data_IF_593575980628
#
_entry.id   IF_593575980628
#
_cell.length_a   1.000
_cell.length_b   1.000
_cell.length_c   1.000
_cell.angle_alpha   90.00
_cell.angle_beta   90.00
_cell.angle_gamma   90.00
#
_symmetry.space_group_name_H-M   'P 1'
#
loop_
_entity.id
_entity.type
_entity.pdbx_description
1 polymer ?
#
# COMPACT_ATOMS: atom_id res chain seq x y z
N UNK A 1 20.72 1.86 59.85
CA UNK A 1 20.63 0.84 60.89
C UNK A 1 19.89 -0.34 60.63
N UNK A 2 19.89 -1.92 60.68
CA UNK A 2 18.89 -2.28 60.21
C UNK A 2 17.66 -2.75 60.86
N UNK A 3 16.77 -3.17 60.03
CA UNK A 3 15.57 -3.84 59.92
C UNK A 3 15.22 -4.56 60.97
N UNK A 4 14.07 -4.91 61.58
CA UNK A 4 13.72 -6.29 61.66
C UNK A 4 12.27 -6.75 61.33
N UNK A 5 12.64 -8.20 60.67
CA UNK A 5 11.46 -8.96 60.42
C UNK A 5 10.30 -9.57 61.32
N UNK A 6 8.61 -9.57 61.05
CA UNK A 6 8.20 -10.63 61.39
C UNK A 6 7.69 -11.65 60.21
N UNK A 7 7.66 -12.75 60.52
CA UNK A 7 7.53 -13.65 59.71
C UNK A 7 6.49 -14.63 60.64
N UNK A 8 5.46 -15.03 59.67
CA UNK A 8 4.28 -15.70 60.58
C UNK A 8 3.33 -16.80 59.79
N UNK A 9 3.92 -18.06 60.12
CA UNK A 9 3.33 -19.04 59.34
C UNK A 9 2.10 -19.16 59.61
N UNK A 10 0.88 -19.83 58.36
CA UNK A 10 -0.12 -21.17 58.86
C UNK A 10 -0.53 -21.63 57.19
N UNK A 11 -0.16 -22.54 57.64
CA UNK A 11 -0.76 -24.17 56.84
C UNK A 11 -1.68 -24.17 55.71
N UNK A 12 -1.94 -25.10 54.75
CA UNK A 12 -2.78 -25.97 54.68
C UNK A 12 -3.86 -25.54 54.43
N UNK A 13 -4.79 -25.84 53.34
CA UNK A 13 -5.60 -26.99 52.58
C UNK A 13 -6.11 -27.33 51.17
N UNK A 14 -5.53 -28.15 50.71
CA UNK A 14 -6.18 -28.75 49.37
C UNK A 14 -7.53 -29.07 49.37
N UNK A 15 -8.94 -28.92 48.65
CA UNK A 15 -9.01 -30.59 48.03
C UNK A 15 -8.56 -30.37 46.48
N UNK A 16 -7.93 -31.36 45.82
CA UNK A 16 -8.80 -32.51 45.57
C UNK A 16 -9.92 -32.78 44.26
N UNK A 17 -9.70 -32.92 42.97
CA UNK A 17 -10.27 -33.66 42.06
C UNK A 17 -11.71 -34.07 42.06
N UNK A 18 -12.03 -33.94 41.06
CA UNK A 18 -13.12 -34.75 40.54
C UNK A 18 -12.63 -34.71 39.12
N UNK A 19 -12.00 -35.44 38.13
CA UNK A 19 -12.07 -36.18 36.89
C UNK A 19 -13.56 -36.76 36.32
N UNK A 20 -14.16 -36.09 35.13
CA UNK A 20 -14.79 -36.58 34.59
C UNK A 20 -14.82 -36.91 33.22
N UNK A 21 -14.21 -37.88 32.94
CA UNK A 21 -14.65 -39.31 32.11
C UNK A 21 -15.53 -38.80 30.68
N UNK A 22 -14.76 -39.07 29.54
CA UNK A 22 -15.00 -39.56 28.38
C UNK A 22 -16.11 -40.01 27.83
N UNK A 23 -16.96 -40.06 27.01
CA UNK A 23 -17.54 -41.04 26.16
C UNK A 23 -17.00 -41.45 24.43
N UNK A 24 -16.16 -42.40 24.46
CA UNK A 24 -15.73 -42.68 23.19
C UNK A 24 -17.31 -43.51 22.78
N UNK A 25 -17.47 -43.89 22.03
CA UNK A 25 -18.41 -44.63 20.96
C UNK A 25 -19.64 -43.57 20.41
N UNK A 26 -19.98 -43.49 19.14
CA UNK A 26 -19.49 -44.71 18.22
C UNK A 26 -19.86 -43.91 16.70
N UNK A 27 -18.96 -45.10 15.80
CA UNK A 27 -19.38 -45.22 14.83
C UNK A 27 -20.42 -44.57 13.91
N UNK A 28 -20.58 -43.82 12.44
CA UNK A 28 -21.18 -44.03 11.83
C UNK A 28 -19.85 -43.88 10.15
N UNK A 29 -19.42 -44.86 10.17
CA UNK A 29 -18.79 -45.11 8.22
C UNK A 29 -19.79 -45.28 7.26
N UNK A 30 -19.75 -43.72 7.37
CA UNK A 30 -20.66 -43.27 5.98
C UNK A 30 -19.63 -43.76 4.57
N UNK A 31 -19.30 -45.18 4.03
CA UNK A 31 -18.64 -45.30 2.98
C UNK A 31 -19.62 -45.09 1.78
N UNK A 32 -19.34 -44.53 0.69
CA UNK A 32 -19.82 -44.37 -0.71
C UNK A 32 -18.91 -45.16 -1.39
N UNK A 33 -19.96 -46.36 -2.01
CA UNK A 33 -18.89 -47.23 -2.41
C UNK A 33 -18.40 -46.68 -4.13
N UNK A 34 -17.41 -47.38 -4.52
CA UNK A 34 -16.95 -47.54 -5.56
C UNK A 34 -16.77 -46.90 -7.10
N UNK A 35 -16.38 -45.25 -7.13
CA UNK A 35 -15.70 -44.88 -8.19
C UNK A 35 -14.46 -45.12 -8.77
N UNK A 36 -14.76 -46.01 -10.12
CA UNK A 36 -13.50 -46.88 -10.81
C UNK A 36 -12.88 -45.68 -11.08
N UNK A 37 -11.63 -45.22 -10.75
CA UNK A 37 -9.97 -44.84 -10.74
C UNK A 37 -10.06 -45.29 -12.59
N UNK A 38 -10.57 -44.67 -13.64
CA UNK A 38 -10.47 -44.70 -14.60
C UNK A 38 -8.92 -43.77 -14.84
N UNK A 39 -7.82 -44.54 -14.70
CA UNK A 39 -6.61 -43.83 -14.91
C UNK A 39 -6.60 -43.68 -16.57
N UNK A 40 -6.87 -42.61 -16.71
CA UNK A 40 -6.84 -42.15 -18.26
C UNK A 40 -6.05 -41.31 -18.60
N UNK A 41 -4.45 -42.04 -18.92
CA UNK A 41 -3.47 -40.51 -19.18
C UNK A 41 -3.90 -39.67 -20.51
N UNK A 42 -4.26 -38.80 -20.31
CA UNK A 42 -5.08 -37.70 -21.60
C UNK A 42 -3.69 -37.09 -21.72
N UNK A 43 -2.51 -37.47 -22.27
CA UNK A 43 -1.62 -36.81 -23.00
C UNK A 43 -2.16 -35.36 -23.78
N UNK A 44 -2.62 -34.13 -23.69
CA UNK A 44 -3.05 -32.82 -24.13
C UNK A 44 -1.61 -32.18 -24.86
N UNK A 45 -1.44 -32.37 -25.98
CA UNK A 45 -0.88 -31.90 -26.59
C UNK A 45 -0.50 -30.33 -26.75
N UNK A 46 0.08 -30.05 -26.55
CA UNK A 46 0.25 -28.49 -26.40
C UNK A 46 0.17 -28.08 -27.63
N UNK A 47 -0.79 -27.06 -27.98
CA UNK A 47 -1.14 -26.55 -29.29
C UNK A 47 -0.18 -25.36 -29.25
N UNK A 48 0.92 -25.12 -29.66
CA UNK A 48 1.42 -23.86 -30.21
C UNK A 48 0.88 -22.73 -31.24
N UNK A 49 -0.34 -21.67 -30.74
CA UNK A 49 -0.72 -20.95 -31.78
C UNK A 49 0.35 -19.62 -31.60
N UNK A 50 0.90 -19.59 -33.01
CA UNK A 50 1.94 -18.25 -33.51
C UNK A 50 1.01 -17.05 -33.38
N UNK A 51 1.22 -16.28 -32.75
CA UNK A 51 0.67 -14.44 -32.79
C UNK A 51 1.55 -14.03 -33.98
N UNK A 52 1.10 -13.92 -34.92
CA UNK A 52 2.09 -12.94 -36.02
C UNK A 52 1.66 -11.23 -35.72
N UNK A 53 2.92 -10.88 -35.63
CA UNK A 53 3.00 -9.38 -35.77
C UNK A 53 3.13 -9.08 -36.61
N UNK A 54 2.42 -7.86 -36.98
CA UNK A 54 1.95 -6.74 -38.13
C UNK A 54 3.05 -5.46 -38.05
N UNK A 55 3.91 -5.75 -38.76
CA UNK A 55 4.97 -4.54 -39.21
C UNK A 55 4.67 -3.94 -40.26
N UNK A 56 4.28 -2.30 -39.59
CA UNK A 56 3.78 -1.20 -40.51
C UNK A 56 4.76 -0.84 -40.77
N UNK A 57 5.65 -1.01 -41.42
CA UNK A 57 6.66 -0.08 -42.13
C UNK A 57 6.26 0.75 -43.10
N UNK A 58 6.23 1.86 -43.72
CA UNK A 58 6.61 2.80 -44.96
C UNK A 58 5.46 3.78 -45.57
N UNK A 59 5.41 4.67 -45.01
CA UNK A 59 5.06 5.70 -45.78
C UNK A 59 6.19 7.20 -45.90
N UNK A 60 7.08 6.90 -47.11
CA UNK A 60 8.21 8.06 -47.71
C UNK A 60 7.19 8.54 -48.02
N UNK A 61 7.35 10.08 -48.29
CA UNK A 61 6.98 10.64 -49.25
C UNK A 61 8.00 12.01 -49.15
N UNK A 62 8.44 11.34 -50.70
CA UNK A 62 9.81 12.84 -50.53
C UNK A 62 9.17 14.35 -51.37
N UNK A 63 9.27 15.18 -51.60
CA UNK A 63 9.36 16.34 -52.55
C UNK A 63 10.18 17.24 -51.68
N UNK A 64 11.53 17.56 -52.42
CA UNK A 64 12.13 18.91 -51.99
C UNK A 64 11.85 20.18 -53.34
N UNK A 65 11.45 21.30 -52.85
CA UNK A 65 11.97 23.05 -53.93
C UNK A 65 11.42 23.34 -52.73
N UNK A 66 13.21 24.20 -53.10
CA UNK A 66 12.72 25.71 -52.71
C UNK A 66 12.56 26.28 -54.07
N UNK A 67 12.43 27.74 -54.14
CA UNK A 67 13.12 28.67 -53.93
C UNK A 67 12.37 30.25 -53.14
N UNK A 68 13.94 30.85 -53.26
CA UNK A 68 14.02 32.42 -52.49
C UNK A 68 12.46 33.34 -53.29
N UNK A 69 11.78 34.13 -52.24
CA UNK A 69 12.21 35.62 -52.45
C UNK A 69 11.60 36.40 -50.99
N UNK A 70 12.69 37.42 -50.61
CA UNK A 70 11.99 38.70 -49.71
C UNK A 70 11.10 39.50 -49.88
N UNK A 71 10.07 39.60 -48.46
CA UNK A 71 9.34 40.59 -48.26
C UNK A 71 9.77 41.09 -46.76
N UNK A 72 10.14 42.11 -46.79
CA UNK A 72 10.32 42.76 -45.54
C UNK A 72 9.21 43.72 -45.05
N UNK A 73 8.50 43.43 -43.48
CA UNK A 73 7.99 44.13 -42.96
C UNK A 73 8.38 44.00 -40.77
N UNK A 74 8.27 45.15 -40.05
CA UNK A 74 9.14 45.73 -39.45
C UNK A 74 8.53 45.38 -37.57
N UNK A 75 9.80 45.40 -37.26
CA UNK A 75 9.96 45.23 -35.57
C UNK A 75 9.27 46.30 -34.78
N UNK A 76 8.39 46.10 -33.46
CA UNK A 76 8.15 46.93 -32.53
C UNK A 76 8.94 46.55 -31.28
N UNK A 77 9.99 47.25 -31.12
CA UNK A 77 10.77 47.71 -29.38
C UNK A 77 10.06 47.10 -28.03
N UNK A 78 11.18 46.82 -27.66
CA UNK A 78 11.63 46.15 -25.95
C UNK A 78 10.60 47.56 -24.91
N UNK A 79 10.11 47.55 -24.07
CA UNK A 79 9.63 48.35 -23.30
C UNK A 79 10.78 48.01 -22.04
N UNK A 80 11.99 48.90 -22.66
CA UNK A 80 12.57 49.46 -21.24
C UNK A 80 12.27 50.05 -20.12
N UNK A 81 11.22 49.90 -19.32
CA UNK A 81 10.95 50.64 -18.29
C UNK A 81 12.47 50.50 -16.91
N UNK A 82 12.95 51.99 -17.01
CA UNK A 82 14.13 51.96 -15.83
C UNK A 82 13.01 51.58 -14.28
N UNK A 83 14.30 50.65 -13.85
CA UNK A 83 14.62 50.84 -12.43
C UNK A 83 15.07 51.94 -11.79
N UNK A 84 14.35 53.06 -11.45
CA UNK A 84 15.16 54.08 -10.59
C UNK A 84 15.46 53.47 -9.35
N UNK A 85 16.55 53.28 -8.88
CA UNK A 85 17.07 52.89 -7.46
C UNK A 85 16.69 54.02 -6.69
N UNK A 86 15.85 54.06 -5.33
CA UNK A 86 15.56 55.15 -4.65
C UNK A 86 15.83 54.17 -3.04
N UNK A 87 16.83 53.30 -2.77
CA UNK A 87 17.43 53.09 -1.46
C UNK A 87 18.16 54.37 -0.74
N UNK A 88 16.41 54.85 0.11
CA UNK A 88 17.45 55.59 1.60
C UNK A 88 16.45 55.10 2.34
N UNK A 89 17.64 54.14 3.44
CA UNK A 89 17.41 54.24 4.85
C UNK A 89 15.87 54.13 5.35
N UNK A 90 15.73 52.82 5.94
CA UNK A 90 15.21 52.96 7.55
C UNK A 90 15.55 51.96 7.76
N UNK A 91 16.72 51.96 8.78
CA UNK A 91 17.42 50.65 9.44
C UNK A 91 16.38 49.93 10.62
N UNK A 92 16.97 48.75 10.84
CA UNK A 92 16.84 47.92 11.81
C UNK A 92 15.47 47.82 12.73
N UNK A 93 14.53 46.92 12.07
CA UNK A 93 13.86 45.73 13.41
C UNK A 93 14.50 44.29 12.67
N UNK A 94 15.68 44.34 13.24
CA UNK A 94 15.70 42.58 13.33
C UNK A 94 15.28 41.43 14.44
N UNK A 95 14.83 40.24 13.26
CA UNK A 95 14.44 39.38 13.90
C UNK A 95 13.40 39.08 15.00
N UNK A 96 12.19 37.88 14.42
CA UNK A 96 12.44 36.80 15.07
C UNK A 96 10.00 36.61 14.66
N UNK A 97 9.86 36.22 13.05
CA UNK A 97 8.59 35.40 12.75
C UNK A 97 8.96 35.04 11.32
N UNK A 98 10.57 34.01 11.00
CA UNK A 98 10.41 33.48 9.82
C UNK A 98 10.65 32.22 10.21
N UNK A 99 10.36 31.11 11.02
CA UNK A 99 10.44 29.99 10.97
C UNK A 99 9.67 28.91 11.63
N UNK A 100 7.82 29.41 10.70
CA UNK A 100 7.16 28.24 10.71
C UNK A 100 6.31 28.41 9.28
N UNK A 101 7.44 28.25 8.20
CA UNK A 101 6.34 27.93 6.72
C UNK A 101 7.45 27.39 5.51
N UNK A 102 8.19 26.52 6.31
CA UNK A 102 8.95 25.98 5.32
C UNK A 102 8.72 24.05 5.80
N UNK A 103 7.36 23.73 6.44
CA UNK A 103 7.43 22.60 6.43
C UNK A 103 6.06 21.93 5.53
N UNK A 104 5.67 22.77 4.51
CA UNK A 104 4.93 21.69 3.29
C UNK A 104 6.49 20.93 2.65
N UNK A 105 7.19 20.60 3.30
CA UNK A 105 7.38 19.31 2.55
C UNK A 105 6.12 18.96 1.13
N UNK A 106 6.55 18.86 0.00
CA UNK A 106 5.72 18.05 -0.79
C UNK A 106 6.11 16.54 0.04
N UNK A 107 5.47 16.18 0.68
CA UNK A 107 5.04 14.97 1.48
C UNK A 107 4.68 14.00 0.33
N UNK A 108 6.20 13.19 -0.27
CA UNK A 108 5.80 12.07 -1.44
C UNK A 108 4.88 11.40 -0.90
N UNK A 109 3.70 11.32 -0.69
CA UNK A 109 2.69 10.06 -0.69
C UNK A 109 3.07 9.64 -1.40
N UNK A 110 3.19 8.14 -1.38
CA UNK A 110 3.14 6.92 -2.17
C UNK A 110 1.80 6.36 -2.38
N UNK A 111 1.21 6.20 -3.24
CA UNK A 111 -0.17 6.37 -3.63
C UNK A 111 -0.14 4.10 -3.97
N UNK A 112 -1.04 3.67 -2.90
CA UNK A 112 -1.64 2.27 -3.48
C UNK A 112 -2.80 1.98 -4.68
N UNK A 113 -3.02 1.49 -5.07
CA UNK A 113 -4.22 1.09 -5.65
C UNK A 113 -4.59 0.04 -5.10
N UNK A 114 -6.26 0.03 -5.12
CA UNK A 114 -6.91 -1.35 -4.41
C UNK A 114 -7.84 -1.56 -5.40
N UNK A 115 -7.05 -2.98 -6.30
CA UNK A 115 -7.66 -3.39 -7.23
C UNK A 115 -6.85 -2.90 -8.38
N UNK A 116 -5.80 -3.61 -9.53
CA UNK A 116 -5.90 -3.28 -10.45
C UNK A 116 -6.67 -2.42 -11.35
N UNK A 117 -6.18 -1.93 -12.58
CA UNK A 117 -6.57 -1.60 -13.98
C UNK A 117 -7.70 -2.75 -14.67
N UNK A 118 -6.75 -3.74 -14.33
CA UNK A 118 -7.51 -5.12 -15.32
C UNK A 118 -8.77 -5.61 -14.08
N UNK A 119 -8.87 -5.38 -13.35
CA UNK A 119 -10.11 -5.95 -12.55
C UNK A 119 -9.37 -6.53 -11.45
N UNK A 120 -8.09 -7.12 -11.48
CA UNK A 120 -6.94 -7.69 -10.59
C UNK A 120 -7.70 -7.30 -8.97
N UNK A 121 -7.80 -8.30 -8.55
CA UNK A 121 -7.28 -8.27 -6.47
C UNK A 121 -6.59 -8.27 -6.07
N UNK A 122 -6.21 -7.24 -6.16
CA UNK A 122 -4.41 -6.63 -5.59
C UNK A 122 -4.11 -5.50 -5.41
N UNK A 123 -3.19 -4.69 -4.41
CA UNK A 123 -2.61 -3.66 -4.12
C UNK A 123 -1.67 -4.05 -5.20
N UNK A 124 -2.00 -2.48 -5.70
CA UNK A 124 -0.57 -1.77 -7.04
C UNK A 124 -0.15 -0.58 -6.79
N UNK A 125 1.04 -1.00 -6.33
CA UNK A 125 2.15 -1.78 -6.10
C UNK A 125 1.89 -2.87 -4.49
N UNK A 126 1.99 -4.42 -4.85
CA UNK A 126 2.04 -5.13 -3.33
C UNK A 126 3.19 -5.16 -2.77
N UNK A 127 4.06 -4.73 -3.31
CA UNK A 127 5.18 -4.78 -1.89
C UNK A 127 6.28 -3.45 -2.83
N UNK A 128 7.04 -2.81 -1.54
CA UNK A 128 7.30 -1.28 -1.80
C UNK A 128 7.84 -0.76 -0.39
N UNK A 129 8.46 0.47 -0.31
CA UNK A 129 9.42 0.71 0.59
C UNK A 129 9.24 2.18 0.88
N UNK A 130 9.09 2.42 2.17
CA UNK A 130 8.86 4.25 2.58
C UNK A 130 9.68 4.46 3.71
N UNK A 131 10.28 5.56 3.64
CA UNK A 131 10.58 6.69 4.84
C UNK A 131 9.63 6.47 5.81
N UNK A 132 10.68 6.40 7.12
CA UNK A 132 9.45 6.31 8.60
C UNK A 132 9.10 7.47 8.54
N UNK A 133 7.68 7.93 9.16
CA UNK A 133 6.59 8.56 8.55
C UNK A 133 5.85 9.42 7.60
N UNK A 134 6.45 8.53 6.43
CA UNK A 134 5.94 8.98 5.21
C UNK A 134 4.68 8.72 5.23
N UNK A 135 3.82 9.45 4.25
CA UNK A 135 1.97 8.87 4.35
C UNK A 135 1.67 8.03 3.05
N UNK A 136 1.53 6.76 3.29
CA UNK A 136 0.91 5.83 2.73
C UNK A 136 -0.98 6.49 2.55
N UNK A 137 -1.14 6.59 0.74
CA UNK A 137 -2.45 6.64 0.61
C UNK A 137 -2.71 4.82 0.29
N UNK A 138 -4.12 4.17 0.68
CA UNK A 138 -4.43 3.47 -0.07
C UNK A 138 -5.89 3.90 -1.16
N UNK A 139 -6.03 4.11 -2.40
CA UNK A 139 -6.85 4.62 -2.87
C UNK A 139 -7.55 3.01 -3.74
N UNK A 140 -8.46 3.47 -3.46
CA UNK A 140 -9.85 2.74 -4.10
C UNK A 140 -9.54 2.79 -5.64
N UNK A 141 -9.84 1.86 -6.33
CA UNK A 141 -9.58 1.86 -8.08
C UNK A 141 -10.79 1.05 -8.80
N UNK A 142 -10.42 -0.28 -8.29
CA UNK A 142 -11.64 -1.66 -9.17
C UNK A 142 -11.96 -2.10 -8.29
N UNK A 143 -12.96 -3.40 -8.28
CA UNK A 143 -13.21 -4.76 -7.69
C UNK A 143 -13.53 -4.58 -6.52
N UNK A 144 -14.05 -3.58 -5.70
CA UNK A 144 -14.77 -2.62 -4.72
C UNK A 144 -15.80 -3.83 -3.83
N UNK A 145 -15.83 -3.99 -3.00
CA UNK A 145 -15.50 -3.43 -1.86
C UNK A 145 -13.85 -3.85 -1.29
N UNK A 146 -13.31 -3.04 -0.58
CA UNK A 146 -11.88 -3.25 -0.08
C UNK A 146 -11.65 -2.75 0.93
N UNK A 147 -10.61 -3.25 1.93
CA UNK A 147 -10.05 -2.02 3.10
C UNK A 147 -8.57 -2.84 3.35
N UNK A 148 -8.02 -2.43 4.17
CA UNK A 148 -6.18 -1.91 4.27
C UNK A 148 -6.67 -2.76 5.52
N UNK A 149 -6.03 -4.18 6.08
CA UNK A 149 -6.04 -4.96 7.68
C UNK A 149 -4.56 -5.25 7.50
N UNK A 150 -3.11 -4.35 8.39
CA UNK A 150 -2.42 -4.88 9.39
C UNK A 150 -2.51 -6.08 9.77
N UNK A 151 -1.54 -7.26 9.90
CA UNK A 151 -1.22 -8.81 9.86
C UNK A 151 -0.66 -8.22 11.82
N UNK A 152 -0.80 -8.90 12.52
CA UNK A 152 -0.76 -8.59 13.61
C UNK A 152 0.91 -9.77 14.43
N UNK A 153 0.73 -10.18 13.44
CA UNK A 153 1.93 -11.13 13.70
C UNK A 153 2.78 -10.83 12.88
N UNK A 154 2.61 -10.07 11.78
CA UNK A 154 3.73 -9.81 10.75
C UNK A 154 3.73 -8.18 10.54
N UNK A 155 4.29 -7.86 11.85
CA UNK A 155 4.33 -6.19 11.82
C UNK A 155 5.66 -6.22 13.15
N UNK A 156 6.20 -4.83 13.42
CA UNK A 156 7.31 -4.79 13.83
C UNK A 156 7.03 -5.22 15.52
N UNK A 157 7.29 -5.32 16.18
CA UNK A 157 7.15 -5.23 17.82
C UNK A 157 6.70 -4.05 18.31
N UNK A 158 5.77 -3.71 19.14
CA UNK A 158 5.36 -2.80 20.08
C UNK A 158 4.46 -2.01 18.83
N UNK A 159 4.09 -2.04 17.96
CA UNK A 159 3.03 -1.77 16.78
C UNK A 159 2.15 -2.39 17.21
N UNK A 160 1.20 -1.48 17.52
CA UNK A 160 -1.01 -1.71 17.52
C UNK A 160 -1.38 -2.00 15.87
N UNK A 161 -1.61 -3.27 15.58
CA UNK A 161 -2.50 -3.06 14.18
C UNK A 161 -3.26 -2.47 14.28
N UNK A 162 -4.20 -2.83 15.03
CA UNK A 162 -6.14 -1.89 15.44
C UNK A 162 -5.59 -0.68 14.93
N UNK A 163 -4.51 -0.20 15.54
CA UNK A 163 -4.60 1.46 15.24
C UNK A 163 -4.53 2.24 13.67
N UNK A 164 -3.49 1.17 13.33
CA UNK A 164 -2.97 1.70 11.57
C UNK A 164 -4.14 0.61 10.51
N UNK A 165 -5.19 0.20 10.59
CA UNK A 165 -5.95 -0.92 10.42
C UNK A 165 -7.34 0.15 10.24
N UNK A 166 -7.54 -0.16 8.92
CA UNK A 166 -9.25 0.12 8.95
C UNK A 166 -10.17 -1.11 9.24
N UNK A 167 -10.85 -0.66 10.33
CA UNK A 167 -12.35 -1.82 11.01
C UNK A 167 -12.47 -2.58 9.85
N UNK A 168 -12.84 -3.84 10.21
CA UNK A 168 -13.85 -5.09 9.39
C UNK A 168 -14.81 -4.56 8.46
N UNK A 169 -15.45 -3.81 9.47
CA UNK A 169 -16.71 -3.78 8.96
C UNK A 169 -16.62 -1.96 7.79
N UNK A 170 -15.57 -1.61 7.84
CA UNK A 170 -15.82 -0.33 7.79
C UNK A 170 -15.20 -0.25 6.24
N UNK A 171 -15.65 -0.67 5.05
CA UNK A 171 -15.17 -1.15 3.99
C UNK A 171 -14.94 0.52 2.72
N UNK A 172 -14.32 0.51 1.91
CA UNK A 172 -14.48 1.89 0.82
C UNK A 172 -14.83 0.87 -0.48
N UNK A 173 -16.01 1.37 -0.61
CA UNK A 173 -17.24 1.03 -1.35
C UNK A 173 -17.45 1.80 -3.20
N UNK A 174 -16.57 2.78 -2.47
CA UNK A 174 -16.75 3.75 -4.21
C UNK A 174 -15.27 3.92 -4.80
N UNK A 175 -14.94 4.44 -6.24
CA UNK A 175 -13.41 4.36 -6.49
C UNK A 175 -13.54 6.07 -6.30
N UNK A 176 -12.13 6.63 -5.75
CA UNK A 176 -11.34 7.11 -5.17
C UNK A 176 -11.64 7.32 -3.62
N UNK A 177 -11.97 6.65 -3.12
CA UNK A 177 -11.56 6.67 -1.75
C UNK A 177 -10.64 6.41 -0.53
N UNK A 178 -10.22 6.75 -0.34
CA UNK A 178 -9.06 6.58 0.14
C UNK A 178 -8.64 6.30 1.89
N UNK A 179 -7.66 5.77 1.94
CA UNK A 179 -7.58 5.40 3.62
C UNK A 179 -5.76 5.49 3.85
N UNK A 180 -5.57 6.55 4.30
CA UNK A 180 -4.16 7.53 4.87
C UNK A 180 -3.76 6.34 5.97
N UNK A 181 -2.41 6.19 5.79
CA UNK A 181 -1.69 6.14 7.20
C UNK A 181 -0.18 6.05 7.38
N UNK A 182 0.27 6.53 8.46
CA UNK A 182 2.14 6.79 8.71
C UNK A 182 2.30 5.58 9.50
N UNK A 183 3.61 5.02 8.99
CA UNK A 183 4.14 4.24 9.59
C UNK A 183 5.57 4.44 10.21
N UNK A 184 6.17 4.56 11.67
CA UNK A 184 7.12 4.99 12.34
C UNK A 184 8.07 4.27 12.81
N UNK A 185 7.84 2.45 13.00
CA UNK A 185 8.31 1.79 13.31
C UNK A 185 9.16 1.52 12.16
N UNK A 186 10.72 1.11 12.53
CA UNK A 186 11.57 0.66 11.58
C UNK A 186 11.36 -1.10 11.15
N UNK A 187 11.11 -1.43 10.22
CA UNK A 187 10.89 -2.96 9.69
C UNK A 187 9.88 -3.22 8.31
N UNK A 188 9.37 -4.69 8.21
CA UNK A 188 8.68 -4.77 7.45
C UNK A 188 6.66 -4.98 7.99
N UNK A 189 5.87 -4.43 7.46
CA UNK A 189 4.38 -4.71 7.38
C UNK A 189 3.71 -5.30 6.83
N UNK A 190 3.22 -6.81 7.22
CA UNK A 190 2.36 -7.41 5.67
C UNK A 190 0.83 -6.46 6.36
N UNK A 191 0.37 -6.75 5.22
CA UNK A 191 -1.24 -6.13 4.84
C UNK A 191 -1.88 -7.26 4.29
N UNK A 192 -3.53 -6.69 4.07
CA UNK A 192 -4.40 -8.04 3.61
C UNK A 192 -5.33 -7.06 3.31
N UNK A 193 -6.30 -7.41 1.81
CA UNK A 193 -7.62 -7.03 2.14
C UNK A 193 -8.65 -8.37 2.61
N UNK A 194 -9.55 -8.41 3.58
CA UNK A 194 -10.11 -9.14 4.42
C UNK A 194 -10.99 -9.83 3.35
N UNK A 195 -11.77 -9.09 2.78
CA UNK A 195 -12.66 -9.80 1.01
C UNK A 195 -12.13 -10.22 0.43
N UNK A 196 -10.94 -10.39 0.26
CA UNK A 196 -10.47 -10.71 -0.96
C UNK A 196 -8.49 -11.19 -0.56
N UNK A 197 -8.61 -11.60 0.90
CA UNK A 197 -7.60 -12.31 1.30
C UNK A 197 -7.54 -13.78 0.28
N UNK A 198 -8.40 -14.24 0.64
CA UNK A 198 -8.69 -15.68 0.36
C UNK A 198 -8.11 -16.19 -1.57
N UNK A 199 -8.48 -14.60 -2.15
CA UNK A 199 -8.04 -14.68 -3.49
C UNK A 199 -6.18 -13.99 -4.10
N UNK A 200 -5.59 -13.50 -2.46
CA UNK A 200 -4.42 -13.61 -2.62
C UNK A 200 -3.98 -12.08 -2.51
N UNK A 201 -5.08 -10.99 -2.36
CA UNK A 201 -4.94 -9.96 -2.12
C UNK A 201 -4.29 -9.18 -0.82
N UNK A 202 -2.96 -9.53 -0.81
CA UNK A 202 -2.09 -8.95 -0.11
C UNK A 202 -0.88 -8.41 -0.42
N UNK A 203 -0.15 -7.46 0.45
CA UNK A 203 0.96 -6.49 0.38
C UNK A 203 2.09 -6.71 1.47
N UNK A 204 3.35 -5.75 0.98
CA UNK A 204 4.03 -6.07 2.47
C UNK A 204 4.88 -4.54 2.06
N UNK A 205 4.69 -3.89 3.12
CA UNK A 205 5.65 -2.16 2.88
C UNK A 205 7.06 -2.69 4.33
N UNK A 206 7.72 -2.28 3.59
CA UNK A 206 9.05 -1.96 4.25
C UNK A 206 9.57 -0.16 4.56
N UNK A 207 10.02 -0.44 5.79
CA UNK A 207 9.95 0.99 6.61
C UNK A 207 11.65 1.15 7.12
N UNK A 208 12.08 2.03 6.51
CA UNK A 208 13.44 2.35 6.34
C UNK A 208 14.18 3.55 7.63
#
# INVERSE_FOLDING_TARGET
FSKPHKNKYQINLFPFSIYTTFPSLLLFDYYPPNIPIFLTTTMAAVTSAAVAIPSFTGLKSSSSSKPTSAIRLPSPASPKLSVRASLKDVGVAVAATAASALLASNAMAIEILLGGDDGSLAFVPNNFTVASGETIVFKNNAGFPHNVVFDEDEIPSGVDAGKISMDEENLLNAPGEVYEVQLTEKGSYSFYCSPHQGAGMVGKVTVN
#
